data_IF_912423293659
#
_entry.id   IF_912423293659
#
_cell.length_a   1.000
_cell.length_b   1.000
_cell.length_c   1.000
_cell.angle_alpha   90.00
_cell.angle_beta   90.00
_cell.angle_gamma   90.00
#
_symmetry.space_group_name_H-M   'P 1'
#
loop_
_entity.id
_entity.type
_entity.pdbx_description
1 polymer ?
#
# COMPACT_ATOMS: atom_id res chain seq x y z
N UNK A 1 -28.51 -1.09 -7.74
CA UNK A 1 -26.87 -1.65 -6.94
C UNK A 1 -27.74 -1.50 -5.82
N UNK A 2 -27.61 -2.89 -5.18
CA UNK A 2 -28.09 -3.00 -3.44
C UNK A 2 -27.11 -2.91 -2.81
N UNK A 3 -27.04 -1.93 -1.89
CA UNK A 3 -26.17 -1.64 -0.95
C UNK A 3 -25.43 -2.65 0.20
N UNK A 4 -24.02 -2.84 0.44
CA UNK A 4 -23.55 -3.98 0.48
C UNK A 4 -23.55 -3.59 2.56
N UNK A 5 -23.99 -4.72 3.17
CA UNK A 5 -23.91 -4.88 4.60
C UNK A 5 -22.96 -4.81 5.01
N UNK A 6 -22.14 -4.38 6.48
CA UNK A 6 -20.84 -4.36 6.72
C UNK A 6 -20.72 -6.45 7.10
N UNK A 7 -21.70 -7.16 7.73
CA UNK A 7 -21.56 -8.54 7.93
C UNK A 7 -20.89 -9.19 6.42
N UNK A 8 -21.45 -8.67 5.70
CA UNK A 8 -21.45 -9.45 4.02
C UNK A 8 -19.68 -9.24 3.65
N UNK A 9 -19.36 -8.18 3.71
CA UNK A 9 -18.17 -7.05 3.53
C UNK A 9 -17.07 -8.01 4.35
N UNK A 10 -17.27 -8.41 5.77
CA UNK A 10 -16.55 -8.70 6.67
C UNK A 10 -16.68 -10.43 6.44
N UNK A 11 -17.54 -10.37 6.08
CA UNK A 11 -17.81 -12.57 6.11
C UNK A 11 -16.54 -12.83 4.27
N UNK A 12 -16.51 -11.60 3.48
CA UNK A 12 -15.57 -11.95 2.48
C UNK A 12 -14.24 -11.49 2.71
N UNK A 13 -13.93 -11.40 3.48
CA UNK A 13 -12.39 -10.97 4.65
C UNK A 13 -12.20 -12.65 5.53
N UNK A 14 -12.86 -13.49 6.11
CA UNK A 14 -12.52 -14.25 6.74
C UNK A 14 -11.42 -15.71 6.40
N UNK A 15 -11.08 -15.73 4.78
CA UNK A 15 -9.99 -16.53 4.38
C UNK A 15 -8.81 -15.34 4.35
N UNK A 16 -8.87 -14.67 3.77
CA UNK A 16 -7.60 -13.90 3.61
C UNK A 16 -7.00 -13.27 4.81
N UNK A 17 -5.33 -14.16 5.11
CA UNK A 17 -4.41 -14.27 6.14
C UNK A 17 -4.25 -12.75 5.92
N UNK A 18 -4.19 -11.85 4.92
CA UNK A 18 -3.04 -10.54 5.24
C UNK A 18 -4.71 -9.17 5.51
N UNK A 19 -5.66 -9.76 5.86
CA UNK A 19 -6.43 -9.12 6.62
C UNK A 19 -6.88 -9.30 8.15
N UNK A 20 -6.20 -8.22 8.92
CA UNK A 20 -6.23 -8.29 10.01
C UNK A 20 -7.15 -7.53 11.03
N UNK A 21 -7.80 -7.92 11.58
CA UNK A 21 -9.01 -7.08 12.82
C UNK A 21 -8.26 -7.02 14.00
N UNK A 22 -8.83 -5.73 14.77
CA UNK A 22 -8.89 -5.57 16.30
C UNK A 22 -9.92 -6.38 17.07
N UNK A 23 -10.57 -6.58 18.33
CA UNK A 23 -11.20 -6.69 19.24
C UNK A 23 -12.39 -5.68 18.53
N UNK A 24 -13.45 -6.34 18.88
CA UNK A 24 -14.69 -4.85 18.18
C UNK A 24 -14.93 -3.85 19.48
N UNK A 25 -15.43 -2.59 19.64
CA UNK A 25 -15.83 -1.93 20.09
C UNK A 25 -16.88 -1.95 20.98
N UNK A 26 -17.22 -2.21 22.16
CA UNK A 26 -18.34 -1.63 23.36
C UNK A 26 -19.06 -0.50 22.79
N UNK A 27 -20.51 -0.48 22.92
CA UNK A 27 -21.35 0.11 22.60
C UNK A 27 -20.81 1.43 23.53
N UNK A 28 -20.23 1.19 24.74
CA UNK A 28 -20.21 2.70 25.48
C UNK A 28 -18.79 3.49 24.88
N UNK A 29 -17.74 2.22 24.51
CA UNK A 29 -16.65 3.13 23.45
C UNK A 29 -16.84 4.29 22.84
N UNK A 30 -18.12 3.54 21.61
CA UNK A 30 -19.12 4.55 20.60
C UNK A 30 -19.35 5.52 21.31
N UNK A 31 -20.16 5.59 22.12
CA UNK A 31 -20.69 7.03 23.11
C UNK A 31 -19.58 7.53 23.29
N UNK A 32 -18.64 7.26 24.25
CA UNK A 32 -17.90 8.05 24.22
C UNK A 32 -17.02 9.00 23.41
N UNK A 33 -16.71 7.75 22.55
CA UNK A 33 -15.80 8.56 21.43
C UNK A 33 -16.91 9.94 20.57
N UNK A 34 -18.30 9.34 20.45
CA UNK A 34 -19.01 10.47 19.77
C UNK A 34 -19.25 11.84 20.57
N UNK A 35 -19.09 11.69 21.83
CA UNK A 35 -19.65 12.55 22.84
C UNK A 35 -18.04 13.36 22.65
N UNK A 36 -16.99 12.73 22.85
CA UNK A 36 -16.14 13.39 23.03
C UNK A 36 -15.26 14.39 21.09
N UNK A 37 -15.83 13.60 20.45
CA UNK A 37 -15.69 14.48 19.22
C UNK A 37 -17.03 14.85 18.74
N UNK A 38 -18.08 15.04 19.73
CA UNK A 38 -18.81 16.12 19.43
C UNK A 38 -19.84 15.51 17.86
N UNK A 39 -19.86 14.41 17.42
CA UNK A 39 -20.53 14.08 16.09
C UNK A 39 -21.14 13.37 16.66
N UNK A 40 -22.14 12.55 15.29
CA UNK A 40 -23.14 11.53 15.63
C UNK A 40 -22.38 10.41 14.27
N UNK A 41 -22.09 9.19 14.59
CA UNK A 41 -21.59 8.10 14.40
C UNK A 41 -22.61 7.38 13.40
N UNK A 42 -22.27 7.20 11.98
CA UNK A 42 -23.64 6.75 11.10
C UNK A 42 -23.46 5.10 11.95
N UNK A 43 -24.75 4.86 11.72
CA UNK A 43 -25.01 3.18 11.82
C UNK A 43 -24.12 2.42 11.62
N UNK A 44 -23.95 2.46 9.89
CA UNK A 44 -22.97 1.46 9.33
C UNK A 44 -20.94 1.57 10.03
N UNK A 45 -21.01 2.55 10.01
CA UNK A 45 -19.38 2.71 10.51
C UNK A 45 -19.43 2.25 12.09
N UNK A 46 -20.37 1.99 12.90
CA UNK A 46 -20.69 1.73 14.62
C UNK A 46 -21.17 0.37 14.34
N UNK A 47 -21.75 -0.32 13.00
CA UNK A 47 -21.29 -1.78 12.71
C UNK A 47 -20.26 -2.79 12.78
N UNK A 48 -19.54 -1.45 11.74
CA UNK A 48 -18.19 -2.06 11.46
C UNK A 48 -17.30 -2.31 12.86
N UNK A 49 -16.96 -1.28 13.15
CA UNK A 49 -16.04 -0.86 14.72
C UNK A 49 -16.62 -1.91 15.90
N UNK A 50 -18.07 -2.12 16.14
CA UNK A 50 -18.60 -3.40 16.86
C UNK A 50 -18.05 -4.71 16.50
N UNK A 51 -17.93 -5.31 15.14
CA UNK A 51 -17.84 -6.47 14.86
C UNK A 51 -16.01 -6.17 14.48
N UNK A 52 -15.31 -5.27 14.38
CA UNK A 52 -13.76 -5.82 14.05
C UNK A 52 -13.16 -4.64 15.29
N UNK A 53 -13.21 -3.61 15.56
CA UNK A 53 -12.49 -2.86 15.69
C UNK A 53 -12.29 -1.74 15.47
N UNK A 54 -11.20 -2.19 14.42
CA UNK A 54 -10.46 -1.64 13.04
C UNK A 54 -10.31 -2.78 12.37
N UNK A 55 -9.73 -2.44 10.75
CA UNK A 55 -9.25 -3.37 9.53
C UNK A 55 -8.31 -3.45 9.16
N UNK A 56 -6.65 -3.97 9.15
CA UNK A 56 -6.42 -3.83 8.26
C UNK A 56 -6.34 -4.84 7.14
N UNK A 57 -6.46 -4.00 5.85
CA UNK A 57 -6.31 -4.54 4.20
C UNK A 57 -5.07 -5.05 3.85
N UNK A 58 -4.34 -5.72 4.01
CA UNK A 58 -2.96 -5.78 3.40
C UNK A 58 -1.78 -4.68 3.40
N UNK A 59 -2.12 -4.07 4.72
CA UNK A 59 -1.38 -2.77 4.55
C UNK A 59 -2.41 -1.80 5.32
N UNK A 60 -3.65 -1.50 4.30
CA UNK A 60 -4.29 -0.11 4.44
C UNK A 60 -5.33 -0.44 5.71
N UNK A 61 -5.14 0.39 6.61
CA UNK A 61 -5.27 0.63 7.85
C UNK A 61 -7.06 0.93 8.02
N UNK A 62 -8.20 0.76 7.65
CA UNK A 62 -9.15 1.41 8.51
C UNK A 62 -9.43 1.40 9.68
N UNK A 63 -9.23 3.11 10.38
CA UNK A 63 -8.95 2.94 11.29
C UNK A 63 -10.25 3.12 12.15
N UNK A 64 -10.57 2.56 13.30
CA UNK A 64 -11.25 2.31 14.38
C UNK A 64 -11.77 3.08 15.77
N UNK A 65 -12.76 2.11 16.38
CA UNK A 65 -12.88 2.89 17.94
C UNK A 65 -12.96 1.61 18.27
N UNK A 66 -12.40 1.63 19.73
CA UNK A 66 -12.24 0.47 20.82
C UNK A 66 -11.06 0.37 21.61
N UNK A 67 -11.30 0.06 22.72
CA UNK A 67 -9.89 -0.37 23.98
C UNK A 67 -8.27 -1.36 22.86
N UNK A 68 -8.87 -2.04 22.24
CA UNK A 68 -7.87 -2.51 21.34
C UNK A 68 -7.34 -2.56 20.11
N UNK A 69 -7.95 -1.44 19.69
CA UNK A 69 -7.41 -0.75 18.58
C UNK A 69 -6.07 0.26 18.95
N UNK A 70 -5.09 -0.30 17.93
CA UNK A 70 -3.64 0.13 18.49
C UNK A 70 -4.09 2.54 18.84
N UNK A 71 -3.17 2.95 19.38
CA UNK A 71 -3.42 4.71 19.03
C UNK A 71 -2.92 5.27 18.05
N UNK A 72 -2.38 4.46 17.03
CA UNK A 72 -1.80 5.08 15.36
C UNK A 72 -3.16 4.63 14.76
N UNK A 73 -4.04 3.69 15.16
CA UNK A 73 -4.86 2.94 14.49
C UNK A 73 -6.35 3.44 15.03
N UNK A 74 -6.33 4.38 15.89
CA UNK A 74 -7.19 5.14 16.60
C UNK A 74 -8.16 6.52 15.87
N UNK A 75 -9.41 5.87 14.76
CA UNK A 75 -9.83 7.20 14.28
C UNK A 75 -10.38 8.10 15.37
N UNK A 76 -10.43 7.94 16.76
CA UNK A 76 -10.52 8.89 17.71
C UNK A 76 -9.09 9.68 18.34
N UNK A 77 -8.05 9.12 18.15
CA UNK A 77 -6.85 9.73 18.35
C UNK A 77 -6.28 10.48 16.84
N UNK A 78 -6.59 9.83 16.19
CA UNK A 78 -6.04 10.27 14.99
C UNK A 78 -7.16 12.16 14.59
N UNK A 79 -8.22 11.49 14.39
CA UNK A 79 -9.56 12.92 14.34
C UNK A 79 -8.97 13.73 14.99
N UNK A 80 -8.67 13.66 16.64
CA UNK A 80 -8.62 14.64 17.56
C UNK A 80 -7.02 15.54 17.17
N UNK A 81 -5.88 14.49 17.03
CA UNK A 81 -4.58 15.12 16.29
C UNK A 81 -4.96 15.83 15.47
N UNK A 82 -5.67 15.53 14.37
CA UNK A 82 -5.74 16.39 12.77
C UNK A 82 -6.59 17.64 13.23
N UNK A 83 -7.47 17.59 14.35
CA UNK A 83 -8.05 18.95 14.53
C UNK A 83 -7.19 20.08 15.44
N UNK A 84 -6.00 19.03 15.82
CA UNK A 84 -5.34 20.28 16.89
C UNK A 84 -4.23 20.56 16.68
N UNK A 85 -3.62 19.77 15.33
CA UNK A 85 -2.04 19.94 15.53
C UNK A 85 -1.64 20.04 13.45
N UNK A 86 -2.96 20.23 12.53
CA UNK A 86 -2.39 20.38 11.15
C UNK A 86 -2.39 21.76 10.99
N UNK A 87 -1.78 22.39 9.92
CA UNK A 87 -1.75 23.71 9.31
C UNK A 87 -2.98 24.19 9.38
N UNK A 88 -3.73 23.19 8.63
CA UNK A 88 -5.50 23.36 8.58
C UNK A 88 -5.88 22.33 9.37
N UNK A 89 -6.96 22.70 10.79
CA UNK A 89 -7.59 22.12 11.32
C UNK A 89 -8.69 21.64 10.52
N UNK A 90 -8.73 19.87 10.82
CA UNK A 90 -9.74 18.82 10.25
C UNK A 90 -11.55 19.59 10.56
N UNK A 91 -12.25 19.64 9.89
CA UNK A 91 -13.65 20.42 10.44
C UNK A 91 -13.84 19.27 11.21
N UNK A 92 -14.92 20.17 11.85
CA UNK A 92 -15.53 19.10 13.70
C UNK A 92 -16.45 18.15 12.94
N UNK A 93 -17.19 18.05 12.15
CA UNK A 93 -18.25 17.30 11.24
C UNK A 93 -17.47 15.80 10.98
N UNK A 94 -16.26 16.00 10.62
CA UNK A 94 -15.35 14.78 9.74
C UNK A 94 -14.69 14.04 11.08
N UNK A 95 -15.09 12.56 10.25
CA UNK A 95 -14.08 11.42 11.29
C UNK A 95 -12.98 10.81 10.42
N UNK A 96 -11.59 10.95 10.78
CA UNK A 96 -10.68 10.27 10.18
C UNK A 96 -11.14 8.62 10.29
N UNK A 97 -10.76 8.26 9.05
CA UNK A 97 -11.30 6.58 8.78
C UNK A 97 -10.16 5.60 8.21
N UNK A 98 -8.96 6.96 7.11
CA UNK A 98 -8.30 6.30 6.42
C UNK A 98 -7.13 7.35 6.31
N UNK A 99 -6.05 6.81 5.78
CA UNK A 99 -4.78 7.81 5.85
C UNK A 99 -4.01 7.22 4.54
N UNK A 100 -4.52 8.43 3.39
CA UNK A 100 -4.26 7.97 1.88
C UNK A 100 -2.49 7.97 1.37
N UNK A 101 -1.91 9.07 2.72
CA UNK A 101 -0.40 8.80 2.20
C UNK A 101 0.12 10.64 2.09
N UNK A 102 1.15 11.53 2.24
CA UNK A 102 1.44 12.78 2.06
C UNK A 102 0.04 13.35 3.15
N UNK A 103 -0.21 12.63 4.10
CA UNK A 103 -0.79 13.96 4.62
C UNK A 103 -2.78 13.59 4.48
N UNK A 104 -3.03 13.45 2.92
CA UNK A 104 -3.93 13.63 3.09
C UNK A 104 -5.23 12.08 3.70
N UNK A 105 -6.39 12.40 3.90
CA UNK A 105 -7.04 11.77 4.73
C UNK A 105 -8.03 11.55 4.35
N UNK A 106 -9.32 10.42 4.02
CA UNK A 106 -9.55 10.02 3.64
C UNK A 106 -11.49 10.22 5.14
N UNK A 107 -12.11 10.81 5.17
CA UNK A 107 -12.86 10.78 6.08
C UNK A 107 -14.53 10.39 6.10
N UNK A 108 -15.06 10.10 6.77
CA UNK A 108 -16.77 10.11 6.80
C UNK A 108 -17.00 11.71 7.53
N UNK A 109 -18.18 12.06 6.80
CA UNK A 109 -18.81 13.40 6.59
C UNK A 109 -20.36 12.45 7.38
N UNK A 110 -19.91 12.80 8.52
CA UNK A 110 -20.97 13.16 9.85
C UNK A 110 -22.23 13.99 9.76
N UNK A 111 -22.09 15.12 8.89
CA UNK A 111 -23.10 16.01 8.90
C UNK A 111 -24.18 15.58 7.89
N UNK A 112 -23.83 14.46 6.80
CA UNK A 112 -24.55 14.11 5.63
C UNK A 112 -25.01 12.55 6.40
N UNK A 113 -25.39 12.10 7.31
CA UNK A 113 -26.08 11.26 7.88
C UNK A 113 -27.45 10.67 6.83
N UNK A 114 -27.34 9.66 5.68
CA UNK A 114 -28.35 9.37 5.37
C UNK A 114 -28.67 7.95 5.75
N UNK A 115 -29.70 7.28 5.68
CA UNK A 115 -30.16 5.61 5.95
C UNK A 115 -29.10 5.52 6.91
N UNK A 116 -28.75 5.71 7.95
CA UNK A 116 -27.47 4.81 8.57
C UNK A 116 -26.41 5.03 8.23
N UNK A 117 -25.72 5.88 7.42
CA UNK A 117 -24.68 5.96 6.88
C UNK A 117 -24.35 7.50 6.12
N UNK A 118 -23.11 7.35 5.64
CA UNK A 118 -22.51 9.22 4.77
C UNK A 118 -21.24 8.53 4.01
N UNK A 119 -21.19 10.07 3.39
CA UNK A 119 -20.17 9.66 2.46
C UNK A 119 -18.87 9.86 2.98
N UNK A 120 -17.75 9.33 2.55
CA UNK A 120 -16.98 9.34 2.91
C UNK A 120 -16.07 10.30 1.63
N UNK A 121 -15.30 11.34 1.97
CA UNK A 121 -14.62 12.58 1.60
C UNK A 121 -13.24 12.60 1.80
N UNK A 122 -12.55 13.24 0.76
CA UNK A 122 -11.24 13.39 1.25
C UNK A 122 -10.63 14.63 1.68
N UNK A 123 -9.55 14.65 2.75
CA UNK A 123 -9.34 15.96 2.96
C UNK A 123 -8.15 16.26 2.58
N UNK A 124 -7.69 17.10 1.78
CA UNK A 124 -6.32 17.31 1.44
C UNK A 124 -5.93 18.59 2.34
N UNK A 125 -4.63 18.03 3.06
CA UNK A 125 -3.98 18.43 3.71
C UNK A 125 -3.07 19.48 3.46
N UNK A 126 -2.47 19.94 2.31
CA UNK A 126 -1.83 20.65 1.26
C UNK A 126 -2.84 21.45 0.26
N UNK A 127 -4.05 21.66 0.44
CA UNK A 127 -4.59 22.14 -0.47
C UNK A 127 -4.49 23.71 -0.28
N UNK A 128 -4.16 24.28 -1.70
CA UNK A 128 -3.81 25.83 -1.58
C UNK A 128 -4.83 26.46 -1.14
N UNK A 129 -6.15 26.51 -1.22
CA UNK A 129 -7.36 27.21 -0.16
C UNK A 129 -7.47 26.18 0.75
N UNK A 130 -6.84 25.90 1.64
CA UNK A 130 -7.96 24.75 2.41
C UNK A 130 -8.54 25.47 3.90
N UNK A 131 -8.59 26.44 3.59
CA UNK A 131 -9.48 27.32 4.43
C UNK A 131 -10.94 26.80 4.14
N UNK A 132 -11.34 27.57 2.82
CA UNK A 132 -12.26 27.24 1.79
C UNK A 132 -12.42 25.67 1.05
N UNK A 133 -11.91 24.71 1.22
CA UNK A 133 -11.96 23.49 1.30
C UNK A 133 -12.89 22.86 1.22
N UNK A 134 -13.07 22.44 0.43
CA UNK A 134 -14.77 21.49 0.76
C UNK A 134 -14.30 20.12 0.01
N UNK A 135 -14.80 18.87 1.41
CA UNK A 135 -14.16 17.83 0.77
C UNK A 135 -14.68 17.08 -0.28
N UNK A 136 -13.95 16.33 -1.43
CA UNK A 136 -14.55 15.89 -2.44
C UNK A 136 -14.76 14.63 -2.01
N UNK A 137 -15.95 14.29 -2.62
CA UNK A 137 -16.85 12.93 -1.88
C UNK A 137 -15.46 11.79 -3.45
N UNK A 138 -15.35 11.04 -2.30
CA UNK A 138 -14.82 9.47 -2.70
C UNK A 138 -15.91 8.21 -3.16
N UNK A 139 -16.08 8.39 -2.19
CA UNK A 139 -17.71 7.44 -2.05
C UNK A 139 -19.13 7.79 -1.72
N UNK A 140 -19.94 8.01 -1.99
CA UNK A 140 -20.98 7.82 -1.43
C UNK A 140 -22.05 7.60 -0.52
N UNK A 141 -21.19 6.26 0.03
CA UNK A 141 -21.19 5.51 1.80
C UNK A 141 -20.22 5.00 2.21
N UNK A 142 -19.94 4.72 3.24
CA UNK A 142 -19.15 4.19 4.24
C UNK A 142 -19.05 2.43 3.50
N UNK A 143 -20.17 2.18 3.48
CA UNK A 143 -20.10 0.51 3.11
C UNK A 143 -19.53 0.27 1.84
N UNK A 144 -20.11 1.28 0.84
CA UNK A 144 -19.32 0.75 -0.86
C UNK A 144 -17.75 1.28 -0.71
N UNK A 145 -17.35 2.06 -0.11
CA UNK A 145 -15.72 2.41 0.23
C UNK A 145 -15.14 1.75 1.01
N UNK A 146 -15.30 0.96 2.08
CA UNK A 146 -15.06 -0.93 2.64
C UNK A 146 -14.88 -1.84 1.63
N UNK A 147 -16.44 -1.76 1.20
CA UNK A 147 -16.23 -2.81 -0.23
C UNK A 147 -15.35 -2.67 -1.26
N UNK A 148 -15.27 -1.76 -1.77
CA UNK A 148 -13.94 -1.36 -2.60
C UNK A 148 -12.93 -1.46 -2.36
N UNK A 149 -12.09 -1.07 -0.61
CA UNK A 149 -11.36 -1.28 -0.34
C UNK A 149 -10.84 -2.60 -0.10
N UNK A 150 -11.86 -3.77 0.50
CA UNK A 150 -11.75 -5.11 0.32
C UNK A 150 -11.02 -5.77 -0.76
N UNK A 151 -12.17 -5.45 -1.83
CA UNK A 151 -11.27 -5.94 -3.46
C UNK A 151 -10.35 -5.43 -3.53
N UNK A 152 -9.38 -4.64 -3.32
CA UNK A 152 -8.35 -4.43 -3.20
C UNK A 152 -7.13 -5.29 -3.08
N UNK A 153 -6.93 -5.90 -1.75
CA UNK A 153 -6.96 -6.90 -0.98
C UNK A 153 -6.22 -7.62 -2.22
N UNK A 154 -4.82 -8.51 -2.07
CA UNK A 154 -4.43 -9.19 -3.07
C UNK A 154 -4.93 -10.47 -2.77
N UNK A 155 -5.89 -11.36 -3.77
CA UNK A 155 -6.22 -12.32 -4.01
C UNK A 155 -4.74 -13.51 -2.81
N UNK A 156 -4.82 -13.97 -1.68
CA UNK A 156 -3.93 -15.05 -1.71
C UNK A 156 -4.34 -16.12 -2.34
N UNK A 157 -3.76 -16.38 -2.94
CA UNK A 157 -4.13 -17.15 -4.06
C UNK A 157 -3.43 -18.47 -2.76
N UNK A 158 -4.56 -19.11 -2.16
CA UNK A 158 -4.53 -20.34 -0.81
C UNK A 158 -3.42 -21.31 -2.05
N UNK A 159 -2.59 -21.97 -0.96
CA UNK A 159 -2.12 -23.14 -2.06
C UNK A 159 -3.08 -24.36 -2.49
N UNK A 160 -4.09 -24.21 -2.29
CA UNK A 160 -5.29 -25.42 -2.24
C UNK A 160 -6.08 -24.92 -3.63
N UNK A 161 -5.29 -25.02 -4.90
CA UNK A 161 -6.79 -26.26 -5.77
C UNK A 161 -5.88 -26.07 -6.76
N UNK A 162 -5.23 -27.18 -7.02
CA UNK A 162 -4.34 -27.89 -8.28
C UNK A 162 -4.58 -27.32 -9.51
N UNK A 163 -4.31 -26.50 -10.24
CA UNK A 163 -4.12 -26.40 -11.15
C UNK A 163 -2.45 -25.08 -11.79
N UNK A 164 -1.98 -25.49 -10.74
CA UNK A 164 -0.37 -25.20 -10.92
C UNK A 164 -0.12 -24.59 -12.42
N UNK A 165 -0.43 -23.47 -12.59
CA UNK A 165 0.64 -22.44 -13.81
C UNK A 165 1.86 -22.14 -13.23
N UNK A 166 2.69 -22.50 -13.07
CA UNK A 166 3.93 -21.77 -12.58
C UNK A 166 3.88 -20.72 -12.72
N UNK A 167 4.07 -19.47 -11.83
CA UNK A 167 3.90 -18.00 -11.90
C UNK A 167 5.45 -18.06 -12.79
N UNK A 168 5.12 -17.52 -13.77
CA UNK A 168 6.72 -16.79 -14.84
C UNK A 168 7.80 -16.51 -13.43
N UNK A 169 7.83 -15.79 -12.79
CA UNK A 169 8.54 -15.52 -12.14
C UNK A 169 9.42 -16.39 -11.23
N UNK A 170 8.36 -17.73 -10.87
CA UNK A 170 9.23 -18.83 -10.28
C UNK A 170 10.46 -19.63 -11.03
N UNK A 171 10.44 -19.49 -12.34
CA UNK A 171 11.90 -19.64 -13.44
C UNK A 171 13.08 -18.50 -12.85
N UNK A 172 12.45 -17.47 -12.87
CA UNK A 172 13.50 -16.76 -12.43
C UNK A 172 14.32 -16.70 -11.48
N UNK A 173 12.99 -16.65 -10.29
CA UNK A 173 13.44 -17.18 -8.96
C UNK A 173 14.29 -18.65 -8.68
N UNK A 174 14.15 -20.00 -9.68
CA UNK A 174 15.00 -20.57 -9.75
C UNK A 174 16.30 -20.25 -10.19
N UNK A 175 16.22 -19.55 -11.24
CA UNK A 175 17.79 -18.74 -12.33
C UNK A 175 18.70 -18.41 -11.51
N UNK A 176 17.86 -17.41 -10.61
CA UNK A 176 19.12 -16.60 -9.52
C UNK A 176 19.38 -17.27 -8.08
N UNK A 177 18.07 -18.30 -7.92
CA UNK A 177 19.20 -19.22 -6.81
C UNK A 177 20.23 -20.46 -6.96
N UNK A 178 19.79 -20.87 -9.34
CA UNK A 178 21.23 -21.43 -9.29
C UNK A 178 22.54 -21.06 -9.79
N UNK A 179 22.55 -19.59 -9.89
CA UNK A 179 23.32 -18.88 -10.38
C UNK A 179 24.34 -18.06 -8.75
N UNK A 180 25.36 -18.88 -8.63
CA UNK A 180 26.47 -18.42 -7.31
C UNK A 180 26.67 -16.99 -7.35
N UNK A 181 26.70 -16.12 -8.31
CA UNK A 181 27.66 -14.68 -9.05
C UNK A 181 26.37 -13.96 -8.59
N UNK A 182 24.48 -14.27 -8.28
CA UNK A 182 23.89 -13.45 -8.11
C UNK A 182 23.31 -13.82 -6.49
N UNK A 183 23.77 -12.95 -5.59
CA UNK A 183 23.56 -12.74 -4.45
C UNK A 183 22.27 -12.29 -3.77
N UNK A 184 21.51 -13.72 -3.19
CA UNK A 184 19.91 -13.07 -2.54
C UNK A 184 21.16 -12.55 -1.53
N UNK A 185 19.53 -11.34 -0.78
CA UNK A 185 20.09 -11.21 0.95
C UNK A 185 18.82 -11.96 1.59
N UNK A 186 18.57 -11.51 2.96
CA UNK A 186 17.36 -11.83 3.61
C UNK A 186 16.24 -11.44 2.90
N UNK A 187 15.15 -12.56 2.86
CA UNK A 187 13.96 -12.24 2.39
C UNK A 187 13.09 -11.29 3.25
N UNK A 188 12.29 -11.03 2.49
CA UNK A 188 11.13 -9.91 3.05
C UNK A 188 10.53 -10.58 3.92
N UNK A 189 10.01 -9.86 4.93
CA UNK A 189 9.11 -10.02 5.98
C UNK A 189 7.36 -9.84 5.79
N UNK A 190 7.02 -10.40 6.54
CA UNK A 190 5.69 -9.98 5.92
C UNK A 190 5.09 -8.51 6.27
N UNK A 191 5.93 -8.09 7.46
CA UNK A 191 5.84 -6.21 7.91
C UNK A 191 6.47 -5.96 6.57
N UNK A 192 6.99 -5.81 6.00
CA UNK A 192 8.35 -5.29 4.90
C UNK A 192 7.55 -5.26 3.70
N UNK A 193 7.03 -6.26 3.51
CA UNK A 193 5.74 -6.51 2.16
C UNK A 193 4.43 -5.11 2.56
N UNK A 194 3.94 -5.81 3.73
CA UNK A 194 2.72 -4.56 4.24
C UNK A 194 3.49 -3.07 4.22
N UNK A 195 4.29 -2.78 4.85
CA UNK A 195 4.48 -1.30 4.73
C UNK A 195 4.74 -0.93 3.08
N UNK A 196 5.72 -1.86 2.35
CA UNK A 196 6.01 -1.38 1.15
C UNK A 196 4.32 -1.20 0.18
N UNK A 197 3.66 -1.60 0.59
CA UNK A 197 2.03 -1.62 0.06
C UNK A 197 1.48 -0.23 0.29
N UNK A 198 1.69 -0.21 1.43
CA UNK A 198 1.39 1.30 2.00
C UNK A 198 1.89 2.27 1.01
N UNK A 199 3.42 2.02 1.18
CA UNK A 199 3.73 3.21 0.32
C UNK A 199 3.61 3.11 -1.30
N UNK A 200 3.16 2.23 -1.89
CA UNK A 200 2.54 1.94 -3.19
C UNK A 200 1.58 2.10 -3.57
N UNK A 201 0.48 2.98 -2.40
CA UNK A 201 -1.31 3.01 -2.53
C UNK A 201 -1.50 1.47 -2.87
N UNK A 202 -1.30 0.75 -2.26
CA UNK A 202 -1.75 -0.76 -1.92
C UNK A 202 -1.32 -1.76 -3.32
N UNK A 203 -0.81 -1.42 -4.62
CA UNK A 203 -0.25 -1.65 -5.28
C UNK A 203 1.11 -2.34 -5.76
N UNK A 204 1.40 -3.80 -5.68
CA UNK A 204 2.60 -4.15 -5.85
C UNK A 204 1.89 -5.41 -6.77
N UNK A 205 2.58 -5.53 -8.00
CA UNK A 205 2.61 -6.77 -8.67
C UNK A 205 2.86 -8.40 -7.76
N UNK A 206 1.96 -8.91 -7.51
CA UNK A 206 2.14 -10.37 -6.96
C UNK A 206 3.66 -10.90 -7.50
N UNK A 207 4.17 -10.65 -9.32
CA UNK A 207 5.60 -11.39 -9.37
C UNK A 207 6.57 -10.35 -8.64
N UNK A 208 6.69 -9.25 -8.55
CA UNK A 208 7.49 -8.30 -7.30
C UNK A 208 7.23 -9.25 -5.89
N UNK A 209 6.22 -9.04 -5.61
CA UNK A 209 5.45 -9.64 -3.93
C UNK A 209 6.45 -10.93 -3.81
N UNK A 210 6.29 -11.75 -4.76
CA UNK A 210 6.95 -13.41 -4.89
C UNK A 210 8.68 -13.25 -4.75
N UNK A 211 9.20 -11.86 -5.99
CA UNK A 211 10.41 -11.98 -6.05
C UNK A 211 11.26 -11.57 -4.43
N UNK A 212 10.63 -10.37 -3.58
CA UNK A 212 11.33 -10.13 -2.50
C UNK A 212 10.69 -11.24 -1.26
N UNK A 213 9.46 -11.68 -1.38
CA UNK A 213 9.31 -13.04 -0.52
C UNK A 213 10.61 -14.29 -0.46
N UNK A 214 11.18 -14.34 -1.54
CA UNK A 214 12.23 -15.62 -1.62
C UNK A 214 13.67 -15.13 -1.53
N UNK A 215 13.83 -13.46 -2.02
CA UNK A 215 15.11 -12.82 -2.09
C UNK A 215 15.54 -11.75 -1.62
N UNK A 216 14.56 -11.11 -1.27
CA UNK A 216 14.76 -9.82 -0.01
C UNK A 216 14.93 -8.72 -1.06
N UNK A 217 15.98 -8.83 -1.76
CA UNK A 217 16.85 -7.92 -2.44
C UNK A 217 17.84 -8.48 -3.33
N UNK A 218 18.21 -8.27 -4.31
CA UNK A 218 19.54 -9.09 -5.21
C UNK A 218 21.06 -7.89 -5.70
N UNK A 219 21.84 -8.72 -5.45
CA UNK A 219 22.98 -7.69 -6.16
C UNK A 219 23.45 -9.08 -7.28
N UNK A 220 24.05 -8.41 -8.54
CA UNK A 220 24.32 -9.05 -9.57
C UNK A 220 25.51 -8.33 -9.57
N UNK A 221 26.87 -8.79 -9.55
CA UNK A 221 27.78 -7.94 -10.22
C UNK A 221 27.78 -6.55 -8.68
N UNK A 222 28.23 -5.29 -10.06
CA UNK A 222 27.85 -4.17 -9.45
C UNK A 222 26.41 -3.46 -9.43
N UNK A 223 25.18 -4.22 -10.24
CA UNK A 223 24.12 -3.89 -10.04
C UNK A 223 23.19 -4.39 -8.61
N UNK A 224 22.66 -3.36 -8.14
CA UNK A 224 21.82 -4.01 -6.60
C UNK A 224 20.18 -3.53 -7.34
N UNK A 225 19.67 -4.70 -7.24
CA UNK A 225 18.13 -4.51 -7.30
C UNK A 225 17.66 -4.65 -6.78
N UNK A 226 16.78 -3.13 -6.06
CA UNK A 226 16.32 -3.09 -4.92
C UNK A 226 15.05 -3.81 -4.41
N UNK A 227 14.72 -4.01 -3.46
CA UNK A 227 14.11 -4.75 -3.11
C UNK A 227 13.46 -4.60 -1.89
N UNK A 228 12.49 -5.26 -0.81
CA UNK A 228 12.46 -5.41 0.49
C UNK A 228 13.16 -6.19 1.62
N UNK A 229 13.01 -5.76 2.61
CA UNK A 229 13.88 -6.93 3.99
C UNK A 229 14.80 -6.72 5.48
N UNK A 230 14.97 -6.95 6.28
CA UNK A 230 15.44 -6.89 7.19
C UNK A 230 17.48 -6.36 6.83
N UNK A 231 17.53 -6.82 5.83
CA UNK A 231 19.29 -7.05 5.44
C UNK A 231 19.39 -5.64 4.08
N UNK A 232 18.62 -5.10 4.18
CA UNK A 232 18.73 -3.93 3.12
C UNK A 232 19.97 -3.17 3.79
N UNK A 233 21.05 -2.46 3.07
CA UNK A 233 21.78 -1.38 3.93
C UNK A 233 20.67 0.05 4.25
N UNK A 234 20.78 0.91 5.11
CA UNK A 234 19.92 2.05 5.55
C UNK A 234 20.28 2.41 4.28
N UNK A 235 21.28 2.62 3.82
CA UNK A 235 21.73 3.40 2.84
C UNK A 235 21.02 2.83 1.23
N UNK A 236 20.25 1.83 1.69
CA UNK A 236 19.34 1.48 0.05
C UNK A 236 17.83 1.07 0.45
N UNK A 237 17.68 0.71 1.99
CA UNK A 237 16.41 0.18 2.30
C UNK A 237 15.83 1.93 2.54
N UNK A 238 16.09 2.76 2.98
CA UNK A 238 16.04 4.44 2.91
C UNK A 238 16.17 4.70 1.58
N UNK A 239 16.12 4.54 0.43
CA UNK A 239 15.68 4.77 -0.67
C UNK A 239 14.20 4.47 -1.38
N UNK A 240 14.41 3.44 -1.14
CA UNK A 240 13.15 2.77 -2.05
C UNK A 240 11.58 3.36 -0.88
N UNK A 241 11.75 3.86 0.25
CA UNK A 241 10.30 3.68 1.05
C UNK A 241 10.49 5.53 1.17
N UNK A 242 11.25 5.47 1.23
CA UNK A 242 11.51 7.37 1.54
C UNK A 242 12.10 8.13 0.62
N UNK A 243 12.24 7.28 -0.65
CA UNK A 243 12.02 8.15 -1.75
C UNK A 243 11.03 8.55 -1.93
N UNK A 244 9.72 8.20 -1.76
CA UNK A 244 8.80 9.28 -1.49
C UNK A 244 7.92 9.96 -0.60
N UNK A 245 8.76 9.80 0.86
CA UNK A 245 8.42 10.46 1.99
C UNK A 245 9.04 11.57 2.83
N UNK A 246 10.28 12.37 1.69
CA UNK A 246 10.99 13.05 2.30
C UNK A 246 10.59 14.00 1.24
N UNK A 247 10.48 14.47 0.44
CA UNK A 247 9.48 15.47 -0.12
C UNK A 247 11.29 16.04 -1.33
N UNK A 248 12.34 14.78 -1.36
CA UNK A 248 13.34 15.22 -2.38
C UNK A 248 13.11 14.97 -3.86
N UNK A 249 12.39 14.34 -4.37
CA UNK A 249 11.51 13.16 -5.39
C UNK A 249 10.49 13.81 -5.33
N UNK A 250 9.85 14.42 -6.30
CA UNK A 250 9.10 14.41 -6.67
C UNK A 250 8.43 13.56 -7.50
N UNK A 251 8.45 11.68 -7.18
CA UNK A 251 7.92 10.61 -8.05
C UNK A 251 6.60 10.34 -7.95
N UNK A 252 6.19 10.24 -9.16
CA UNK A 252 4.69 9.93 -8.93
C UNK A 252 4.50 9.05 -8.27
N UNK A 253 2.97 9.11 -7.32
CA UNK A 253 2.85 8.42 -6.89
C UNK A 253 2.00 6.88 -6.94
N UNK A 254 2.24 6.60 -8.60
CA UNK A 254 1.93 5.65 -9.45
C UNK A 254 3.38 4.41 -9.09
N UNK A 255 4.84 5.13 -8.97
CA UNK A 255 5.56 4.62 -9.67
C UNK A 255 6.32 4.07 -8.22
N UNK A 256 6.94 2.68 -8.38
CA UNK A 256 7.80 2.25 -7.20
C UNK A 256 9.09 1.53 -7.60
N UNK A 257 10.31 2.21 -7.26
CA UNK A 257 11.72 2.50 -7.73
C UNK A 257 12.13 0.82 -7.23
N UNK A 258 12.97 0.50 -8.31
CA UNK A 258 13.69 -1.00 -7.87
C UNK A 258 15.07 -1.06 -8.32
N UNK A 259 15.74 0.08 -9.18
CA UNK A 259 16.87 0.08 -8.97
C UNK A 259 17.18 1.83 -9.01
N UNK A 260 18.13 1.87 -9.06
CA UNK A 260 18.90 3.81 -8.94
C UNK A 260 20.34 3.14 -9.77
N UNK A 261 20.16 4.01 -10.84
CA UNK A 261 21.40 4.19 -11.59
C UNK A 261 22.60 5.28 -11.36
N UNK A 262 23.90 5.31 -11.42
CA UNK A 262 24.76 5.54 -11.10
C UNK A 262 24.53 7.56 -11.77
N UNK A 263 23.86 7.35 -12.34
CA UNK A 263 23.71 9.19 -13.22
C UNK A 263 22.41 9.73 -12.17
N UNK A 264 21.64 9.39 -11.44
CA UNK A 264 20.49 9.07 -10.09
C UNK A 264 18.99 8.75 -10.96
N UNK A 265 18.89 8.41 -12.05
CA UNK A 265 17.73 7.84 -12.79
C UNK A 265 17.13 6.49 -12.21
N UNK A 266 16.01 6.52 -12.41
CA UNK A 266 15.42 5.36 -11.50
C UNK A 266 14.74 4.25 -12.64
N UNK A 267 14.67 3.30 -11.85
CA UNK A 267 13.84 2.13 -12.60
C UNK A 267 12.57 1.82 -11.80
N UNK A 268 11.51 1.88 -11.74
CA UNK A 268 10.16 1.34 -11.50
C UNK A 268 9.44 1.07 -12.03
N UNK A 269 8.67 0.06 -11.12
CA UNK A 269 7.60 -0.36 -11.02
C UNK A 269 6.36 0.33 -11.49
N UNK A 270 5.42 0.25 -12.54
CA UNK A 270 4.59 1.22 -12.62
C UNK A 270 2.99 1.02 -12.67
N UNK A 271 2.73 0.19 -10.97
CA UNK A 271 1.85 0.05 -10.21
C UNK A 271 0.35 0.45 -10.62
N UNK A 272 0.16 1.42 -11.37
CA UNK A 272 -1.33 1.48 -12.07
C UNK A 272 -1.41 0.43 -13.22
N UNK A 273 -0.62 0.08 -14.05
CA UNK A 273 -0.30 -0.60 -14.88
C UNK A 273 -0.36 -2.20 -14.64
N UNK A 274 -0.81 -2.54 -13.35
CA UNK A 274 -0.42 -4.31 -12.94
C UNK A 274 -1.79 -4.85 -13.75
N UNK A 275 -1.37 -5.53 -14.40
CA UNK A 275 -1.93 -6.79 -15.14
C UNK A 275 -1.60 -8.13 -15.06
N UNK A 276 -2.18 -9.49 -14.39
CA UNK A 276 -2.10 -10.59 -14.35
C UNK A 276 -1.00 -10.96 -13.20
N UNK A 277 -0.36 -10.08 -12.36
CA UNK A 277 -0.27 -10.13 -11.47
C UNK A 277 1.24 -9.61 -11.49
N UNK A 278 1.68 -9.08 -12.88
CA UNK A 278 3.04 -8.28 -13.37
C UNK A 278 2.57 -6.87 -13.39
N UNK A 279 3.50 -5.98 -13.91
CA UNK A 279 3.61 -4.96 -14.05
C UNK A 279 4.80 -4.35 -15.07
N UNK A 280 4.67 -3.37 -15.75
CA UNK A 280 5.83 -2.65 -16.81
C UNK A 280 6.86 -2.13 -15.85
N UNK A 281 7.78 -2.12 -16.36
CA UNK A 281 9.01 -1.50 -15.49
C UNK A 281 9.26 -0.03 -16.41
N UNK A 282 9.78 1.15 -15.88
CA UNK A 282 9.70 2.31 -16.88
C UNK A 282 11.11 2.81 -15.81
N UNK A 283 11.35 3.46 -16.82
CA UNK A 283 12.61 4.43 -16.74
C UNK A 283 12.17 5.88 -16.12
N UNK A 284 12.79 6.44 -15.16
CA UNK A 284 12.08 7.62 -14.26
C UNK A 284 13.65 8.82 -14.55
N UNK A 285 13.64 9.71 -15.02
CA UNK A 285 14.88 10.43 -15.21
C UNK A 285 14.77 11.51 -14.16
N UNK A 286 15.70 12.24 -13.71
CA UNK A 286 15.98 12.96 -12.59
C UNK A 286 15.52 14.39 -13.00
N UNK A 287 16.17 14.47 -14.20
CA UNK A 287 16.54 16.27 -14.46
C UNK A 287 15.78 16.91 -15.27
N UNK A 288 14.12 16.57 -14.78
CA UNK A 288 13.27 17.41 -15.66
C UNK A 288 12.58 18.21 -14.58
N UNK A 289 12.57 19.31 -14.80
CA UNK A 289 11.46 21.00 -13.29
C UNK A 289 10.59 20.40 -12.80
N UNK A 290 9.45 19.39 -14.37
CA UNK A 290 8.59 19.24 -13.64
C UNK A 290 8.06 17.47 -13.89
N UNK A 291 7.85 16.69 -13.23
CA UNK A 291 7.79 15.78 -12.76
C UNK A 291 6.05 14.60 -13.59
N UNK A 292 5.40 16.14 -13.18
CA UNK A 292 3.82 15.43 -14.36
C UNK A 292 3.66 15.95 -15.61
N UNK A 293 5.21 16.66 -15.60
CA UNK A 293 4.86 16.79 -17.33
C UNK A 293 5.69 15.65 -18.34
N UNK A 294 6.48 14.71 -16.97
CA UNK A 294 7.46 13.54 -17.36
C UNK A 294 6.70 12.05 -17.68
N UNK A 295 6.55 11.88 -18.92
CA UNK A 295 5.95 10.44 -19.06
C UNK A 295 6.67 9.26 -19.03
N UNK A 296 6.53 8.38 -18.08
CA UNK A 296 7.63 7.31 -17.95
C UNK A 296 8.16 6.66 -19.10
N UNK A 297 9.46 6.34 -19.37
CA UNK A 297 9.83 5.30 -20.81
C UNK A 297 9.29 4.11 -20.23
N UNK A 298 8.37 3.16 -20.79
CA UNK A 298 8.11 1.47 -20.43
C UNK A 298 9.96 0.98 -21.17
N UNK A 299 10.47 0.80 -19.85
CA UNK A 299 11.88 -0.32 -20.47
C UNK A 299 11.32 -1.46 -20.52
N UNK A 300 10.36 -2.17 -19.82
CA UNK A 300 10.21 -3.74 -20.19
C UNK A 300 8.38 -3.97 -19.81
N UNK A 301 7.89 -4.57 -20.75
CA UNK A 301 6.27 -4.67 -20.31
C UNK A 301 6.04 -5.75 -19.02
N UNK A 302 6.73 -6.11 -18.40
CA UNK A 302 6.87 -7.01 -16.91
C UNK A 302 7.67 -6.63 -16.52
N UNK A 303 7.64 -6.84 -15.18
CA UNK A 303 8.97 -6.76 -13.98
C UNK A 303 9.67 -8.20 -14.60
N UNK A 304 9.04 -9.38 -14.51
CA UNK A 304 9.23 -10.86 -14.70
C UNK A 304 10.40 -10.43 -15.93
N UNK A 305 10.13 -10.03 -17.08
CA UNK A 305 10.43 -10.20 -18.32
C UNK A 305 11.99 -8.97 -18.34
N UNK A 306 12.02 -8.23 -17.07
CA UNK A 306 12.94 -7.29 -16.84
C UNK A 306 14.03 -8.24 -16.16
N UNK A 307 13.30 -8.88 -14.89
CA UNK A 307 14.65 -9.41 -14.06
C UNK A 307 15.32 -10.58 -14.98
N UNK A 308 14.47 -11.37 -15.20
CA UNK A 308 14.73 -12.59 -16.18
C UNK A 308 16.25 -11.82 -17.39
N UNK A 309 15.73 -11.25 -17.66
CA UNK A 309 17.30 -10.36 -18.64
C UNK A 309 18.21 -9.79 -17.86
N UNK A 310 18.11 -9.44 -15.99
CA UNK A 310 19.31 -8.93 -15.88
C UNK A 310 19.84 -10.27 -15.17
N UNK A 311 18.61 -11.28 -14.55
CA UNK A 311 19.66 -12.57 -14.57
C UNK A 311 20.30 -13.53 -15.32
N UNK A 312 20.17 -13.43 -16.60
CA UNK A 312 20.88 -13.74 -18.06
C UNK A 312 21.53 -13.12 -18.30
N UNK A 313 21.95 -11.97 -18.37
CA UNK A 313 23.47 -11.08 -18.17
C UNK A 313 24.06 -11.10 -17.51
N UNK A 314 23.85 -11.35 -15.90
CA UNK A 314 24.38 -11.97 -14.67
C UNK A 314 26.24 -12.85 -15.60
N UNK A 315 27.36 -12.90 -14.80
CA UNK A 315 28.31 -12.97 -15.00
C UNK A 315 28.32 -15.15 -14.92
N UNK A 316 28.67 -15.34 -15.78
CA UNK A 316 28.41 -17.04 -15.94
C UNK A 316 29.44 -17.75 -14.99
N UNK A 317 29.82 -18.82 -14.11
CA UNK A 317 30.68 -18.92 -13.47
C UNK A 317 31.77 -19.52 -14.38
N UNK A 318 33.09 -19.30 -14.38
CA UNK A 318 34.03 -20.31 -15.82
C UNK A 318 34.01 -21.40 -15.54
N UNK A 319 33.35 -21.92 -16.48
CA UNK A 319 33.61 -23.71 -16.13
C UNK A 319 35.11 -23.96 -15.91
N UNK A 320 35.14 -24.60 -14.71
CA UNK A 320 36.12 -25.03 -14.50
C UNK A 320 36.44 -25.86 -15.65
N UNK A 321 37.56 -25.72 -16.53
CA UNK A 321 38.39 -26.54 -17.72
C UNK A 321 38.05 -28.12 -16.70
N UNK A 322 37.54 -29.30 -16.81
CA UNK A 322 38.50 -30.13 -16.06
C UNK A 322 39.38 -30.16 -17.19
N UNK A 323 40.34 -31.06 -15.59
CA UNK A 323 41.64 -31.23 -15.98
C UNK A 323 41.98 -32.20 -17.37
#
# INVERSE_FOLDING_TARGET
MKKPSIASILKATATNTLIKRCSGASPQDLARAAADLKIKLPASYTEFVQACGSLDVAGSVVLGIGKSVPKIDSALNVTKAERTSGFFPLPAHLLVIYRVGNGDLECLDCSRIADGDCPVVLWEHDHPDAELQRPAIVKRTFTNWLAALVKTAPAIETPSNANKKKHPIDEVIAAIKANPKIKCHAPAREEDIREALRFANHRLPSSYIKYVSHCGWLSIGRMNILGLGPSIPESRSSESIKLKGIGYWELNSKLFPIFKAPNGDLLCLNCKKIKNGDCPVVHWKRRIPNPDLQSPRIVKRTFTAWLAEQVKHAPQPKRKKSP
#
